data_IF_461780746393
#
_entry.id   IF_461780746393
#
_cell.length_a   1.000
_cell.length_b   1.000
_cell.length_c   1.000
_cell.angle_alpha   90.00
_cell.angle_beta   90.00
_cell.angle_gamma   90.00
#
_symmetry.space_group_name_H-M   'P 1'
#
loop_
_entity.id
_entity.type
_entity.pdbx_description
1 polymer ?
#
# COMPACT_ATOMS: atom_id res chain seq x y z
N UNK A 1 -9.37 -18.52 -26.20
CA UNK A 1 -8.38 -18.23 -25.20
C UNK A 1 -7.63 -16.74 -25.46
N UNK A 2 -7.57 -15.55 -25.38
CA UNK A 2 -6.93 -14.41 -25.42
C UNK A 2 -5.25 -14.71 -24.68
N UNK A 3 -4.43 -14.29 -25.83
CA UNK A 3 -3.67 -14.25 -25.26
C UNK A 3 -3.00 -12.66 -24.73
N UNK A 4 -2.24 -12.66 -23.24
CA UNK A 4 -2.29 -11.38 -22.70
C UNK A 4 -0.70 -10.93 -22.38
N UNK A 5 0.29 -10.32 -23.00
CA UNK A 5 1.37 -9.97 -23.58
C UNK A 5 1.84 -8.99 -21.85
N UNK A 6 2.62 -9.64 -21.65
CA UNK A 6 3.18 -8.64 -19.93
C UNK A 6 4.46 -9.05 -20.07
N UNK A 7 5.13 -8.11 -18.44
CA UNK A 7 6.09 -8.21 -17.90
C UNK A 7 6.15 -8.43 -17.00
N UNK A 8 7.22 -8.97 -15.75
CA UNK A 8 6.89 -9.25 -14.34
C UNK A 8 8.65 -8.42 -13.96
N UNK A 9 7.88 -7.57 -12.71
CA UNK A 9 8.93 -6.44 -11.91
C UNK A 9 8.96 -7.11 -10.41
N UNK A 10 10.32 -6.61 -9.73
CA UNK A 10 9.70 -6.65 -8.53
C UNK A 10 10.97 -5.65 -7.92
N UNK A 11 10.41 -5.21 -6.94
CA UNK A 11 11.11 -3.83 -5.75
C UNK A 11 11.34 -4.56 -4.40
N UNK A 12 11.91 -4.54 -3.97
CA UNK A 12 12.31 -4.75 -2.50
C UNK A 12 11.47 -6.11 -2.10
N UNK A 13 11.33 -7.22 -2.97
CA UNK A 13 10.66 -8.18 -2.61
C UNK A 13 8.95 -8.08 -3.16
N UNK A 14 8.48 -7.29 -3.57
CA UNK A 14 6.91 -6.89 -3.78
C UNK A 14 7.40 -7.70 -5.26
N UNK A 15 6.36 -8.53 -6.07
CA UNK A 15 6.45 -8.61 -7.54
C UNK A 15 4.98 -8.36 -8.15
N UNK A 16 5.22 -7.62 -9.42
CA UNK A 16 4.31 -7.27 -9.87
C UNK A 16 4.00 -7.91 -11.49
N UNK A 17 3.11 -8.21 -11.99
CA UNK A 17 3.07 -8.21 -13.53
C UNK A 17 2.30 -6.75 -14.14
N UNK A 18 2.58 -6.80 -14.96
CA UNK A 18 3.06 -5.47 -15.94
C UNK A 18 1.98 -5.55 -17.09
N UNK A 19 1.07 -4.87 -17.57
CA UNK A 19 0.28 -4.47 -18.74
C UNK A 19 0.61 -3.73 -19.23
N UNK A 20 1.40 -2.74 -20.63
CA UNK A 20 1.50 -2.50 -21.43
C UNK A 20 0.54 -1.83 -21.91
N UNK A 21 -0.03 -1.00 -22.11
CA UNK A 21 -1.34 -0.17 -22.49
C UNK A 21 -0.76 1.01 -23.16
N UNK A 22 0.40 1.53 -22.89
CA UNK A 22 1.24 2.81 -23.48
C UNK A 22 0.63 3.16 -25.32
N UNK A 23 0.37 1.78 -25.74
CA UNK A 23 0.42 1.30 -27.55
C UNK A 23 -1.33 1.36 -27.47
N UNK A 24 -2.16 0.97 -26.89
CA UNK A 24 -3.39 0.55 -26.78
C UNK A 24 -3.80 -0.43 -25.97
N UNK A 25 -5.32 -0.29 -25.96
CA UNK A 25 -6.17 -1.38 -24.72
C UNK A 25 -5.40 -3.08 -25.21
N UNK A 26 -5.15 -3.32 -24.32
CA UNK A 26 -5.51 -5.15 -24.17
C UNK A 26 -6.54 -5.50 -23.94
N UNK A 27 -6.85 -5.38 -22.68
CA UNK A 27 -8.15 -5.82 -21.85
C UNK A 27 -9.32 -4.77 -21.59
N UNK A 28 -10.09 -4.83 -21.68
CA UNK A 28 -11.47 -4.21 -21.18
C UNK A 28 -11.21 -4.09 -19.86
N UNK A 29 -11.71 -2.62 -19.43
CA UNK A 29 -11.59 -2.36 -17.93
C UNK A 29 -12.73 -3.47 -17.38
N UNK A 30 -13.40 -4.51 -17.63
CA UNK A 30 -13.99 -5.77 -17.07
C UNK A 30 -13.05 -6.93 -16.88
N UNK A 31 -12.25 -7.08 -17.99
CA UNK A 31 -11.12 -8.07 -18.12
C UNK A 31 -10.58 -7.36 -17.41
N UNK A 32 -9.68 -6.25 -16.75
CA UNK A 32 -8.62 -6.31 -16.34
C UNK A 32 -8.96 -6.55 -14.94
N UNK A 33 -10.06 -6.61 -14.50
CA UNK A 33 -10.15 -6.75 -12.89
C UNK A 33 -10.11 -8.31 -12.56
N UNK A 34 -10.67 -8.99 -13.94
CA UNK A 34 -10.80 -10.60 -13.82
C UNK A 34 -9.15 -10.97 -13.86
N UNK A 35 -8.82 -10.53 -14.74
CA UNK A 35 -7.08 -10.78 -14.71
C UNK A 35 -6.47 -10.31 -13.71
N UNK A 36 -6.42 -9.32 -12.78
CA UNK A 36 -5.62 -9.15 -11.60
C UNK A 36 -5.90 -10.46 -10.87
N UNK A 37 -6.74 -11.39 -10.82
CA UNK A 37 -6.77 -12.49 -10.53
C UNK A 37 -5.98 -13.79 -10.50
N UNK A 38 -5.63 -13.86 -11.95
CA UNK A 38 -4.97 -14.90 -12.42
C UNK A 38 -3.53 -13.96 -12.74
N UNK A 39 -3.55 -12.76 -12.49
CA UNK A 39 -2.22 -12.57 -12.61
C UNK A 39 -1.33 -13.13 -11.10
N UNK A 40 -2.17 -12.93 -9.80
CA UNK A 40 -2.04 -12.51 -8.37
C UNK A 40 -1.69 -14.53 -8.15
N UNK A 41 -2.62 -15.22 -8.71
CA UNK A 41 -2.87 -16.33 -8.11
C UNK A 41 -0.87 -17.02 -8.31
N UNK A 42 -0.82 -17.94 -7.29
CA UNK A 42 0.44 -18.21 -7.38
C UNK A 42 0.30 -19.73 -7.23
N UNK A 43 -0.41 -20.05 -7.68
CA UNK A 43 -0.64 -21.88 -8.04
C UNK A 43 -1.05 -22.13 -9.55
N UNK A 44 -1.92 -21.57 -9.96
CA UNK A 44 -2.61 -21.21 -11.53
C UNK A 44 -2.63 -20.46 -11.89
N UNK A 45 -1.97 -19.10 -11.33
CA UNK A 45 -1.68 -18.34 -12.31
C UNK A 45 0.22 -17.69 -12.49
N UNK A 46 0.13 -16.55 -12.68
CA UNK A 46 1.69 -15.81 -13.22
C UNK A 46 2.34 -15.82 -11.45
N UNK A 47 1.69 -15.60 -10.57
CA UNK A 47 1.70 -15.45 -9.51
C UNK A 47 2.94 -14.13 -8.87
N UNK A 48 1.63 -13.13 -8.46
CA UNK A 48 2.60 -11.93 -7.75
C UNK A 48 1.78 -10.96 -6.66
N UNK A 49 2.32 -9.87 -6.20
CA UNK A 49 1.16 -9.37 -5.65
C UNK A 49 -0.02 -8.44 -5.95
N UNK A 50 0.35 -7.49 -6.97
CA UNK A 50 -0.35 -7.12 -7.97
C UNK A 50 -0.42 -7.13 -9.28
N UNK A 51 -1.20 -6.66 -9.91
CA UNK A 51 -1.68 -6.17 -11.25
C UNK A 51 -1.19 -5.06 -11.61
N UNK A 52 -0.43 -4.08 -12.24
CA UNK A 52 -0.23 -3.02 -12.51
C UNK A 52 -0.49 -2.77 -13.99
N UNK A 53 -1.27 -1.85 -14.32
CA UNK A 53 -1.62 -1.56 -15.89
C UNK A 53 -1.34 0.14 -15.91
N UNK A 54 -0.31 0.20 -17.33
CA UNK A 54 0.46 1.36 -17.77
C UNK A 54 -0.33 1.57 -18.89
N UNK A 55 -1.45 2.94 -18.78
CA UNK A 55 -1.97 3.94 -19.79
C UNK A 55 -1.73 4.86 -20.28
N UNK A 56 -1.34 5.38 -21.22
CA UNK A 56 -1.89 6.81 -21.85
C UNK A 56 -2.57 7.44 -21.44
N UNK A 57 -2.00 9.12 -21.09
CA UNK A 57 -2.82 9.64 -20.42
C UNK A 57 -3.27 10.49 -21.28
N UNK A 58 -4.29 10.22 -21.85
CA UNK A 58 -4.78 10.74 -23.07
C UNK A 58 -6.56 10.78 -22.78
N UNK A 59 -7.18 11.53 -23.64
CA UNK A 59 -8.39 12.01 -23.39
C UNK A 59 -9.46 10.26 -23.51
N UNK A 60 -9.00 9.91 -24.32
CA UNK A 60 -10.13 8.51 -24.55
C UNK A 60 -9.87 7.50 -23.56
N UNK A 61 -8.58 7.39 -22.87
CA UNK A 61 -8.32 6.68 -21.80
C UNK A 61 -8.65 7.12 -20.52
N UNK A 62 -8.99 7.95 -20.34
CA UNK A 62 -10.07 8.80 -19.27
C UNK A 62 -11.61 8.56 -19.33
N UNK A 63 -12.08 8.56 -20.65
CA UNK A 63 -13.28 8.33 -21.19
C UNK A 63 -13.48 7.21 -20.84
N UNK A 64 -12.59 5.81 -21.26
CA UNK A 64 -12.71 4.83 -21.03
C UNK A 64 -13.05 4.15 -19.50
N UNK A 65 -11.80 4.42 -18.70
CA UNK A 65 -12.13 4.24 -17.34
C UNK A 65 -13.75 5.00 -16.69
N UNK A 66 -13.45 6.05 -17.50
CA UNK A 66 -14.71 7.22 -16.82
C UNK A 66 -16.15 5.79 -16.67
N UNK A 67 -16.22 5.50 -17.43
CA UNK A 67 -17.58 4.60 -18.37
C UNK A 67 -17.52 3.40 -17.02
N UNK A 68 -16.37 2.80 -16.70
CA UNK A 68 -16.16 1.68 -15.79
C UNK A 68 -16.78 2.12 -14.69
N UNK A 69 -16.60 3.62 -14.25
CA UNK A 69 -16.54 4.42 -13.12
C UNK A 69 -17.62 5.50 -12.74
N UNK A 70 -18.79 5.03 -12.76
CA UNK A 70 -20.20 6.52 -13.24
C UNK A 70 -20.25 7.66 -11.74
N UNK A 71 -19.37 7.07 -10.51
CA UNK A 71 -19.39 7.92 -9.83
C UNK A 71 -18.34 8.83 -9.73
N UNK A 72 -17.28 8.67 -10.60
CA UNK A 72 -16.08 9.73 -11.09
C UNK A 72 -16.54 11.18 -11.29
N UNK A 73 -16.99 11.74 -10.46
CA UNK A 73 -17.40 13.33 -10.73
C UNK A 73 -16.87 14.52 -11.82
N UNK A 74 -15.40 14.26 -11.34
CA UNK A 74 -14.48 15.17 -12.11
C UNK A 74 -13.35 14.42 -12.76
N UNK A 75 -13.72 15.01 -13.66
CA UNK A 75 -11.93 14.31 -14.54
C UNK A 75 -10.70 15.42 -14.51
N UNK A 76 -9.67 14.78 -14.28
CA UNK A 76 -8.53 16.10 -14.52
C UNK A 76 -8.29 15.74 -15.99
N UNK A 77 -7.67 17.20 -15.92
CA UNK A 77 -6.68 17.05 -17.49
C UNK A 77 -5.63 16.31 -17.79
N UNK A 78 -6.30 15.32 -19.03
CA UNK A 78 -4.87 14.26 -19.63
C UNK A 78 -3.64 15.04 -19.89
N UNK A 79 -3.67 16.71 -19.97
CA UNK A 79 -2.04 16.99 -20.12
C UNK A 79 -1.62 16.85 -18.78
N UNK A 80 -1.53 16.57 -17.61
CA UNK A 80 -1.04 16.83 -16.77
C UNK A 80 -0.03 15.72 -15.88
N UNK A 81 -0.16 14.50 -16.44
CA UNK A 81 0.34 13.42 -16.68
C UNK A 81 0.69 12.59 -18.33
N UNK A 82 1.91 12.17 -18.49
CA UNK A 82 2.37 11.57 -19.64
C UNK A 82 1.70 9.93 -19.39
N UNK A 83 1.68 9.55 -18.51
CA UNK A 83 0.93 8.02 -18.12
C UNK A 83 0.14 7.89 -17.04
N UNK A 84 -1.08 7.39 -17.18
CA UNK A 84 -1.71 6.67 -15.94
C UNK A 84 -1.55 5.47 -15.44
N UNK A 85 -1.31 5.27 -14.49
CA UNK A 85 -0.67 4.16 -13.34
C UNK A 85 -2.24 3.55 -12.87
N UNK A 86 -2.37 2.77 -12.48
CA UNK A 86 -3.43 1.77 -11.92
C UNK A 86 -2.97 0.21 -11.47
N UNK A 87 -3.46 0.16 -10.39
CA UNK A 87 -3.11 -0.79 -9.52
C UNK A 87 -4.41 -2.27 -9.01
N UNK A 88 -4.26 -3.07 -9.60
CA UNK A 88 -5.56 -4.36 -9.47
C UNK A 88 -4.77 -4.73 -8.37
N UNK A 89 -5.69 -5.17 -7.13
CA UNK A 89 -5.84 -6.13 -5.79
C UNK A 89 -6.16 -7.39 -6.23
N UNK A 90 -5.50 -9.14 -5.59
CA UNK A 90 -6.17 -10.21 -6.19
C UNK A 90 -7.21 -10.32 -6.21
N UNK A 91 -8.07 -9.83 -5.81
CA UNK A 91 -9.55 -9.80 -5.89
C UNK A 91 -10.73 -8.71 -6.84
N UNK A 92 -9.47 -7.80 -7.60
CA UNK A 92 -9.87 -7.76 -8.92
C UNK A 92 -10.36 -5.71 -8.59
N UNK A 93 -9.92 -5.56 -6.86
CA UNK A 93 -10.38 -4.02 -6.82
C UNK A 93 -9.22 -3.39 -7.23
N UNK A 94 -9.37 -1.84 -7.20
CA UNK A 94 -8.30 -0.80 -7.31
C UNK A 94 -8.21 -0.52 -6.53
N UNK A 95 -6.65 -0.27 -6.29
CA UNK A 95 -5.71 0.41 -5.80
C UNK A 95 -5.55 1.75 -5.96
N UNK A 96 -5.31 2.71 -5.15
CA UNK A 96 -5.26 4.05 -5.46
C UNK A 96 -3.13 4.10 -5.82
N UNK A 97 -2.88 3.89 -5.18
CA UNK A 97 -1.08 3.78 -5.86
C UNK A 97 -0.63 2.64 -5.02
N UNK A 98 0.61 2.76 -5.39
CA UNK A 98 2.19 2.00 -4.64
C UNK A 98 3.55 2.35 -5.16
N UNK A 99 4.37 2.96 -4.17
CA UNK A 99 5.72 3.78 -3.98
C UNK A 99 5.98 2.28 -5.16
N UNK A 100 6.41 1.23 -4.52
CA UNK A 100 7.30 0.20 -5.12
C UNK A 100 6.73 -0.65 -6.65
N UNK A 101 5.70 -0.51 -6.86
CA UNK A 101 4.87 -0.66 -7.69
C UNK A 101 5.52 0.49 -8.79
N UNK A 102 5.92 1.78 -8.89
CA UNK A 102 6.11 3.16 -9.31
C UNK A 102 7.54 2.89 -9.51
N UNK A 103 8.42 2.53 -8.70
CA UNK A 103 9.88 2.10 -8.83
C UNK A 103 10.09 1.06 -10.32
N UNK A 104 8.90 -0.02 -10.09
CA UNK A 104 8.79 -0.94 -10.95
C UNK A 104 8.68 -0.27 -12.65
N UNK A 105 7.68 1.01 -12.52
CA UNK A 105 7.35 1.53 -13.87
C UNK A 105 8.39 2.08 -14.38
N UNK A 106 9.16 2.97 -13.37
CA UNK A 106 10.58 3.73 -13.60
C UNK A 106 11.12 2.74 -14.61
N UNK A 107 11.65 1.77 -14.01
CA UNK A 107 12.27 1.05 -14.96
C UNK A 107 11.73 0.44 -15.74
N UNK A 108 10.85 -0.58 -16.17
CA UNK A 108 9.63 -0.70 -16.81
C UNK A 108 10.29 0.54 -18.33
N UNK A 109 10.14 1.70 -17.92
CA UNK A 109 9.64 2.70 -18.80
C UNK A 109 10.79 2.88 -19.35
N UNK A 110 11.93 2.70 -18.88
CA UNK A 110 13.29 3.14 -19.19
C UNK A 110 13.99 2.04 -19.95
N UNK A 111 13.52 1.29 -19.58
CA UNK A 111 13.53 0.06 -20.36
C UNK A 111 13.24 -0.63 -21.61
N UNK A 112 11.75 -0.66 -21.43
CA UNK A 112 10.82 -1.06 -22.75
C UNK A 112 10.38 0.33 -23.63
N UNK A 113 10.60 1.24 -23.43
CA UNK A 113 10.07 2.49 -23.73
C UNK A 113 11.31 3.82 -24.20
N UNK A 114 12.17 3.50 -23.59
CA UNK A 114 13.78 4.57 -23.39
C UNK A 114 13.28 5.65 -22.56
N UNK A 115 12.42 5.95 -22.12
CA UNK A 115 11.81 7.15 -21.56
C UNK A 115 12.76 6.83 -20.05
N UNK A 116 13.13 8.50 -19.52
CA UNK A 116 13.90 8.00 -18.56
C UNK A 116 13.80 8.87 -17.24
N UNK A 117 12.02 9.85 -17.25
CA UNK A 117 11.60 10.57 -16.40
C UNK A 117 10.05 10.51 -17.09
N UNK A 118 8.97 10.37 -16.57
CA UNK A 118 7.58 10.71 -16.65
C UNK A 118 6.82 11.45 -15.80
N UNK A 119 5.94 12.06 -15.75
CA UNK A 119 4.88 12.33 -15.17
C UNK A 119 3.75 11.49 -14.95
N UNK A 120 2.99 10.75 -13.57
CA UNK A 120 1.95 9.70 -13.51
C UNK A 120 1.19 9.79 -12.88
N UNK A 121 -0.39 9.88 -13.38
CA UNK A 121 -1.06 10.08 -12.74
C UNK A 121 -1.50 9.25 -11.86
N UNK A 122 -1.73 9.05 -10.85
CA UNK A 122 -2.19 7.86 -9.49
C UNK A 122 -3.36 8.36 -9.31
N UNK A 123 -4.10 7.73 -8.27
CA UNK A 123 -5.17 7.66 -7.74
C UNK A 123 -6.26 7.68 -8.63
N UNK A 124 -6.20 7.45 -9.44
CA UNK A 124 -7.76 7.34 -10.33
C UNK A 124 -8.76 6.31 -10.02
N UNK A 125 -9.46 6.19 -9.73
CA UNK A 125 -10.72 7.64 -10.15
C UNK A 125 -10.97 8.54 -9.36
N UNK A 126 -10.23 9.20 -8.14
CA UNK A 126 -10.60 10.17 -6.89
C UNK A 126 -11.16 11.63 -7.84
N UNK A 127 -11.73 12.27 -7.70
CA UNK A 127 -12.25 13.37 -7.80
C UNK A 127 -10.92 14.58 -7.79
N UNK A 128 -9.82 14.24 -7.20
CA UNK A 128 -8.25 14.85 -7.48
C UNK A 128 -7.16 14.01 -7.49
N UNK A 129 -6.82 13.31 -8.07
CA UNK A 129 -5.76 12.46 -8.42
C UNK A 129 -4.55 12.92 -8.56
N UNK A 130 -3.50 12.59 -8.54
CA UNK A 130 -2.43 13.17 -8.01
C UNK A 130 -0.96 12.96 -8.91
N UNK A 131 -0.69 13.72 -9.49
CA UNK A 131 0.82 13.64 -10.39
C UNK A 131 2.18 13.41 -9.63
N UNK A 132 2.43 12.14 -9.76
CA UNK A 132 3.96 11.87 -9.26
C UNK A 132 4.94 11.90 -10.10
N UNK A 133 5.70 12.50 -10.24
CA UNK A 133 7.09 12.05 -11.05
C UNK A 133 7.93 10.90 -10.53
N UNK A 134 8.30 10.37 -11.56
CA UNK A 134 9.32 8.83 -11.37
C UNK A 134 10.63 8.93 -12.13
N UNK A 135 11.60 8.25 -12.38
CA UNK A 135 12.55 7.83 -13.76
C UNK A 135 13.55 7.12 -12.72
N UNK A 136 14.47 7.03 -13.87
CA UNK A 136 15.63 6.49 -13.08
C UNK A 136 16.88 7.38 -13.64
N UNK A 137 18.22 7.47 -12.54
CA UNK A 137 19.23 8.07 -12.41
C UNK A 137 20.03 7.71 -13.03
N UNK A 138 21.41 8.03 -12.93
CA UNK A 138 22.42 7.76 -13.95
C UNK A 138 23.53 6.52 -13.95
N UNK A 139 22.96 5.79 -12.90
CA UNK A 139 23.12 4.37 -12.39
C UNK A 139 22.26 3.19 -12.67
N UNK A 140 21.21 4.04 -13.45
CA UNK A 140 19.68 2.90 -13.34
C UNK A 140 18.74 2.50 -11.95
N UNK A 141 19.21 2.87 -11.35
CA UNK A 141 18.63 3.04 -9.65
C UNK A 141 17.01 3.69 -9.97
N UNK A 142 15.98 3.26 -10.16
CA UNK A 142 14.66 3.82 -10.20
C UNK A 142 14.64 5.10 -9.03
N UNK A 143 13.66 5.99 -8.95
CA UNK A 143 13.84 7.00 -8.06
C UNK A 143 12.02 7.37 -8.33
N UNK A 144 11.36 7.79 -7.53
CA UNK A 144 10.01 8.60 -6.78
C UNK A 144 10.03 9.33 -6.48
N UNK A 145 8.97 10.44 -6.96
CA UNK A 145 8.57 11.97 -6.34
C UNK A 145 7.32 12.01 -5.72
N UNK A 146 7.12 10.99 -4.62
CA UNK A 146 5.33 10.57 -4.22
C UNK A 146 4.71 12.33 -3.69
N UNK A 147 5.58 13.49 -4.03
CA UNK A 147 5.56 14.66 -2.80
C UNK A 147 5.10 14.62 -1.77
N UNK A 148 4.20 15.33 -1.01
CA UNK A 148 4.20 15.86 0.41
C UNK A 148 3.18 15.05 0.60
N UNK A 149 3.18 14.69 2.16
CA UNK A 149 2.14 13.51 2.58
C UNK A 149 1.18 14.52 3.08
N UNK A 150 -0.35 14.12 2.69
CA UNK A 150 -1.51 14.97 2.71
C UNK A 150 -2.45 14.15 4.11
N UNK A 151 -3.31 15.18 4.60
CA UNK A 151 -4.74 14.55 5.50
C UNK A 151 -5.51 13.17 4.83
N UNK A 152 -5.84 12.34 5.17
CA UNK A 152 -6.66 11.08 4.75
C UNK A 152 -8.00 11.85 4.16
N UNK A 153 -8.29 11.40 3.45
CA UNK A 153 -9.79 12.29 2.49
C UNK A 153 -10.62 11.35 3.46
N UNK A 154 -11.75 12.06 4.26
CA UNK A 154 -13.14 11.98 4.57
C UNK A 154 -13.70 10.49 3.78
N UNK A 155 -13.62 10.58 2.78
CA UNK A 155 -13.60 9.58 1.78
C UNK A 155 -13.51 8.02 1.70
N UNK A 156 -12.16 8.24 2.06
CA UNK A 156 -11.20 7.42 2.84
C UNK A 156 -10.78 6.90 4.38
N UNK A 157 -10.92 7.67 4.93
CA UNK A 157 -11.73 6.87 6.13
C UNK A 157 -12.40 8.06 6.94
N UNK A 158 -13.12 7.55 7.99
CA UNK A 158 -14.27 8.01 8.81
C UNK A 158 -14.24 7.93 9.98
N UNK A 159 -13.27 8.02 10.88
CA UNK A 159 -12.41 8.73 11.73
C UNK A 159 -12.06 9.76 12.25
N UNK A 160 -12.34 10.02 13.37
CA UNK A 160 -12.10 11.41 14.12
C UNK A 160 -10.66 11.57 14.85
N UNK A 161 -10.31 12.57 14.41
CA UNK A 161 -8.29 12.39 14.96
C UNK A 161 -9.12 12.99 16.60
N UNK A 162 -8.16 11.94 17.21
CA UNK A 162 -7.51 12.88 18.67
C UNK A 162 -7.50 14.37 19.09
N UNK A 163 -6.39 14.24 17.88
CA UNK A 163 -5.39 15.40 18.27
C UNK A 163 -4.56 15.35 16.44
N UNK A 164 -4.33 16.43 16.15
CA UNK A 164 -3.27 16.64 15.18
C UNK A 164 -2.06 16.81 15.85
N UNK A 165 -1.11 16.15 15.16
CA UNK A 165 0.28 16.23 15.53
C UNK A 165 0.99 16.95 14.90
N UNK A 166 0.62 17.74 13.49
CA UNK A 166 1.14 18.13 12.24
C UNK A 166 -0.18 18.98 11.61
N UNK A 167 0.17 19.66 10.65
CA UNK A 167 -0.94 19.69 9.20
C UNK A 167 -1.65 18.71 9.13
N UNK A 168 -0.70 17.54 9.09
CA UNK A 168 -0.57 16.67 7.89
C UNK A 168 -0.99 15.03 8.67
N UNK A 169 -0.78 15.50 9.99
CA UNK A 169 -0.44 13.67 10.49
C UNK A 169 -1.49 13.98 11.75
N UNK A 170 -2.59 12.73 11.73
CA UNK A 170 -3.37 12.97 12.83
C UNK A 170 -3.29 11.57 14.19
N UNK A 171 -3.45 12.16 15.28
CA UNK A 171 -3.64 11.20 16.17
C UNK A 171 -4.85 10.25 16.06
N UNK A 172 -4.80 9.07 16.28
CA UNK A 172 -6.00 8.45 16.28
C UNK A 172 -6.69 8.47 17.77
N UNK A 173 -7.46 7.87 17.97
CA UNK A 173 -8.27 7.64 19.90
C UNK A 173 -7.14 6.33 19.96
N UNK A 174 -6.90 6.16 21.05
CA UNK A 174 -6.11 5.09 21.64
C UNK A 174 -7.31 3.70 21.71
N UNK A 175 -6.93 2.36 21.21
CA UNK A 175 -7.91 1.62 20.79
C UNK A 175 -7.36 0.49 21.90
N UNK A 176 -8.63 0.01 22.48
CA UNK A 176 -8.68 -1.38 22.86
C UNK A 176 -8.59 -2.91 22.03
N UNK A 177 -7.55 -3.00 21.75
CA UNK A 177 -7.28 -4.43 20.82
C UNK A 177 -7.44 -5.54 21.59
N UNK A 178 -8.53 -6.51 21.94
CA UNK A 178 -8.61 -7.55 22.31
C UNK A 178 -7.63 -8.73 22.03
N UNK A 179 -7.10 -9.07 23.11
CA UNK A 179 -6.07 -10.35 22.49
C UNK A 179 -6.80 -11.75 22.95
N UNK A 180 -5.84 -12.73 23.17
CA UNK A 180 -6.49 -14.03 23.96
C UNK A 180 -5.57 -13.79 25.14
N UNK A 181 -6.39 -14.23 26.15
CA UNK A 181 -5.41 -14.36 27.37
C UNK A 181 -4.30 -15.18 27.37
N UNK A 182 -4.10 -16.16 26.56
CA UNK A 182 -2.90 -17.29 26.88
C UNK A 182 -1.81 -16.71 26.02
N UNK A 183 -1.80 -15.87 25.05
CA UNK A 183 -1.54 -15.44 23.99
C UNK A 183 -0.26 -14.33 24.29
N UNK A 184 -0.83 -13.43 25.51
CA UNK A 184 0.13 -12.07 26.21
C UNK A 184 0.22 -12.40 27.81
N UNK A 185 -0.06 -13.58 27.72
CA UNK A 185 0.86 -14.33 29.57
C UNK A 185 2.22 -14.16 29.92
N UNK A 186 2.91 -14.60 28.64
CA UNK A 186 4.44 -14.12 29.05
C UNK A 186 5.12 -12.82 29.30
N UNK A 187 3.60 -11.93 28.79
CA UNK A 187 4.16 -10.27 28.74
C UNK A 187 3.18 -9.59 30.19
N UNK A 188 2.20 -10.12 30.08
CA UNK A 188 1.28 -9.29 30.29
C UNK A 188 -0.18 -10.07 30.96
N UNK A 189 -0.87 -9.80 32.00
CA UNK A 189 -2.17 -10.31 32.74
C UNK A 189 -3.07 -9.78 31.78
N UNK A 190 -3.14 -8.89 31.16
CA UNK A 190 -3.89 -7.47 30.66
C UNK A 190 -5.05 -8.44 29.45
N UNK A 191 -6.09 -9.10 29.31
CA UNK A 191 -6.53 -8.95 27.96
C UNK A 191 -7.30 -7.81 26.81
N UNK A 192 -6.46 -7.20 26.86
CA UNK A 192 -6.42 -6.21 25.56
C UNK A 192 -4.82 -5.33 25.86
N UNK A 193 -4.98 -4.67 24.49
CA UNK A 193 -3.76 -4.13 24.67
C UNK A 193 -4.08 -2.76 24.09
N UNK A 194 -4.02 -1.54 24.97
CA UNK A 194 -3.94 -0.49 23.86
C UNK A 194 -3.22 -0.01 22.79
N UNK A 195 -3.57 0.42 22.14
CA UNK A 195 -3.00 0.44 20.72
C UNK A 195 -3.40 2.17 20.04
N UNK A 196 -2.58 2.91 19.95
CA UNK A 196 -2.51 4.33 19.48
C UNK A 196 -1.82 4.39 18.18
N UNK A 197 -1.79 5.10 17.59
CA UNK A 197 -1.35 5.24 16.07
C UNK A 197 -1.65 6.52 15.53
N UNK A 198 -0.79 6.95 14.66
CA UNK A 198 -0.63 7.62 13.67
C UNK A 198 -1.50 7.77 12.22
N UNK A 199 -2.11 8.48 11.78
CA UNK A 199 -2.69 8.62 10.73
C UNK A 199 -2.42 9.81 9.58
N UNK A 200 -1.90 9.07 8.51
CA UNK A 200 -1.13 10.03 7.43
C UNK A 200 -2.06 9.53 5.78
N UNK A 201 -1.43 9.97 5.09
CA UNK A 201 -2.05 9.70 3.42
C UNK A 201 -0.86 10.05 2.62
N UNK A 202 -0.19 8.82 1.89
CA UNK A 202 0.84 9.14 0.67
C UNK A 202 0.43 8.85 -0.51
N UNK A 203 -0.98 8.58 -1.04
CA UNK A 203 -1.79 7.68 -1.73
C UNK A 203 -2.56 6.97 -1.54
N UNK A 204 -1.85 6.02 -0.50
CA UNK A 204 -3.08 5.13 0.56
C UNK A 204 -3.27 5.85 1.77
N UNK A 205 -3.90 5.37 2.46
CA UNK A 205 -4.35 5.17 3.84
C UNK A 205 -3.34 4.81 4.54
N UNK A 206 -2.75 5.26 5.99
CA UNK A 206 -2.13 4.74 6.90
C UNK A 206 -1.83 5.19 8.19
N UNK A 207 -1.68 4.00 8.85
CA UNK A 207 -2.34 4.25 10.39
C UNK A 207 -0.67 3.33 10.81
N UNK A 208 0.43 4.43 11.25
CA UNK A 208 1.96 4.53 11.72
C UNK A 208 1.59 4.28 13.14
N UNK A 209 1.83 2.68 13.86
CA UNK A 209 2.04 2.19 15.21
C UNK A 209 3.55 2.47 15.17
N UNK A 210 3.89 3.28 16.69
CA UNK A 210 5.31 3.62 17.35
C UNK A 210 5.20 2.22 18.75
N UNK A 211 5.58 0.95 18.69
CA UNK A 211 4.96 0.24 19.84
C UNK A 211 5.56 0.48 21.09
N UNK A 212 6.79 1.13 21.46
CA UNK A 212 6.88 1.47 22.94
C UNK A 212 6.80 2.63 23.04
N UNK A 213 5.91 3.57 22.51
CA UNK A 213 5.02 4.44 23.03
C UNK A 213 3.56 4.29 23.05
N UNK A 214 2.78 3.21 22.46
CA UNK A 214 1.61 2.75 22.00
C UNK A 214 1.45 1.71 23.30
N UNK A 215 2.09 0.66 23.61
CA UNK A 215 1.65 -0.27 24.22
C UNK A 215 2.02 -0.15 25.96
N UNK A 216 2.80 0.45 26.26
CA UNK A 216 3.09 0.92 27.86
C UNK A 216 4.16 -0.39 27.84
N UNK A 217 4.33 -1.42 27.59
CA UNK A 217 5.15 -2.35 27.94
C UNK A 217 6.62 -2.66 26.82
N UNK A 218 7.38 -2.30 27.30
CA UNK A 218 8.74 -2.50 26.33
C UNK A 218 9.30 -3.91 26.01
N UNK A 219 9.15 -4.99 26.80
CA UNK A 219 9.03 -6.04 26.10
C UNK A 219 8.46 -6.70 25.04
N UNK A 220 6.90 -5.97 24.68
CA UNK A 220 5.93 -6.28 23.76
C UNK A 220 6.89 -5.77 22.60
N UNK A 221 6.86 -4.36 22.88
CA UNK A 221 7.39 -3.28 21.91
C UNK A 221 8.69 -4.22 20.97
N UNK A 222 9.62 -4.67 22.26
CA UNK A 222 10.88 -5.57 21.37
C UNK A 222 10.38 -6.46 20.59
N UNK A 223 9.16 -7.57 21.12
CA UNK A 223 8.91 -8.28 20.18
C UNK A 223 8.42 -8.46 19.36
N UNK A 224 7.81 -7.31 18.36
CA UNK A 224 7.68 -6.79 17.10
C UNK A 224 8.69 -6.45 16.38
N UNK A 225 10.02 -6.25 16.79
CA UNK A 225 11.43 -5.75 16.04
C UNK A 225 12.16 -7.62 16.30
N UNK A 226 12.03 -8.01 17.02
CA UNK A 226 13.37 -8.91 17.44
C UNK A 226 14.84 -8.66 17.34
N UNK A 227 14.96 -8.92 18.85
CA UNK A 227 16.30 -8.99 19.08
C UNK A 227 17.38 -9.81 18.44
N UNK A 228 18.19 -9.05 17.77
CA UNK A 228 19.26 -9.90 16.83
C UNK A 228 19.85 -11.11 17.75
N UNK A 229 19.77 -11.75 18.50
CA UNK A 229 20.72 -12.35 19.01
C UNK A 229 19.42 -13.68 20.14
N UNK A 230 19.75 -14.82 19.86
CA UNK A 230 19.16 -15.78 20.24
C UNK A 230 19.04 -17.41 19.54
N UNK A 231 19.20 -18.53 20.25
CA UNK A 231 18.64 -19.22 19.16
C UNK A 231 17.67 -19.84 19.36
N UNK A 232 16.69 -19.21 18.71
CA UNK A 232 15.33 -20.25 18.48
C UNK A 232 14.70 -19.72 17.81
N UNK A 233 15.37 -20.74 16.21
CA UNK A 233 14.65 -21.05 14.80
C UNK A 233 13.48 -22.11 14.63
N UNK A 234 12.49 -21.89 15.54
CA UNK A 234 11.50 -22.32 15.30
C UNK A 234 10.02 -21.64 16.35
N UNK A 235 8.94 -21.09 15.11
CA UNK A 235 8.02 -20.36 15.34
C UNK A 235 8.27 -19.17 14.52
N UNK A 236 7.26 -18.47 14.05
CA UNK A 236 6.60 -17.43 13.30
C UNK A 236 6.31 -16.67 14.80
N UNK A 237 7.62 -15.51 14.53
CA UNK A 237 7.59 -15.02 16.11
C UNK A 237 6.55 -14.48 16.74
N UNK A 238 6.13 -13.82 18.09
CA UNK A 238 5.38 -13.67 18.62
C UNK A 238 5.19 -11.97 18.38
N UNK A 239 6.05 -11.45 17.98
CA UNK A 239 6.29 -10.27 16.73
C UNK A 239 5.01 -10.00 15.30
N UNK A 240 5.31 -11.33 14.83
CA UNK A 240 4.25 -11.30 13.65
C UNK A 240 2.88 -11.54 13.77
N UNK A 241 2.86 -12.76 15.10
CA UNK A 241 1.04 -12.66 15.50
C UNK A 241 0.92 -11.49 15.67
N UNK A 242 1.63 -10.29 16.86
CA UNK A 242 0.76 -9.02 17.23
C UNK A 242 0.87 -8.49 15.77
N UNK A 243 2.07 -8.51 14.68
CA UNK A 243 1.54 -7.45 13.66
C UNK A 243 0.15 -7.96 13.04
N UNK A 244 0.22 -8.64 13.19
CA UNK A 244 -1.17 -9.63 12.61
C UNK A 244 -2.20 -9.54 13.39
N UNK A 245 -2.54 -9.82 14.17
CA UNK A 245 -3.75 -8.99 15.28
C UNK A 245 -4.27 -8.45 15.64
N UNK A 246 -3.28 -6.90 15.39
CA UNK A 246 -2.99 -5.55 15.42
C UNK A 246 -3.95 -4.97 14.52
N UNK A 247 -3.53 -5.09 13.13
CA UNK A 247 -3.46 -5.31 11.75
C UNK A 247 -4.65 -5.62 11.63
N UNK A 248 -5.27 -6.92 11.58
CA UNK A 248 -6.46 -7.36 11.35
C UNK A 248 -7.91 -6.62 12.16
N UNK A 249 -7.37 -6.50 13.68
CA UNK A 249 -8.57 -5.71 14.59
C UNK A 249 -8.87 -4.47 13.96
N UNK A 250 -8.02 -3.88 13.23
CA UNK A 250 -7.66 -2.62 12.40
C UNK A 250 -8.67 -2.64 11.02
N UNK A 251 -8.73 -3.14 10.33
CA UNK A 251 -9.11 -4.19 9.60
C UNK A 251 -10.45 -4.50 9.90
N UNK A 252 -11.20 -4.54 10.60
CA UNK A 252 -11.86 -6.06 10.52
C UNK A 252 -13.16 -5.26 11.40
N UNK A 253 -12.48 -5.17 12.61
CA UNK A 253 -13.49 -4.41 13.97
C UNK A 253 -13.57 -3.35 13.97
N UNK A 254 -12.45 -2.21 12.98
CA UNK A 254 -12.75 -0.57 13.10
C UNK A 254 -13.22 -0.39 11.37
N UNK A 255 -13.69 -1.14 11.08
CA UNK A 255 -14.73 -1.15 9.49
C UNK A 255 -15.29 0.55 9.48
N UNK A 256 -16.15 0.66 10.58
CA UNK A 256 -16.99 1.84 10.55
C UNK A 256 -15.67 3.06 10.43
N UNK A 257 -14.35 2.68 10.89
CA UNK A 257 -13.38 4.21 10.58
C UNK A 257 -12.75 3.91 9.41
N UNK A 258 -12.88 2.24 9.11
CA UNK A 258 -11.59 2.49 7.72
C UNK A 258 -12.46 1.48 6.69
N UNK A 259 -13.83 1.75 6.03
CA UNK A 259 -14.46 1.18 5.53
C UNK A 259 -14.07 -0.13 4.42
N UNK A 260 -13.00 1.08 3.49
CA UNK A 260 -12.14 -0.23 2.42
C UNK A 260 -11.28 -0.72 3.17
N UNK A 261 -11.14 -0.43 4.50
CA UNK A 261 -9.62 -1.32 5.21
C UNK A 261 -8.06 0.06 5.49
N UNK A 262 -7.17 -0.20 5.91
CA UNK A 262 -6.07 0.61 6.69
C UNK A 262 -4.86 -0.07 6.18
N UNK A 263 -3.53 0.37 5.60
CA UNK A 263 -2.58 -0.06 5.96
C UNK A 263 -1.80 0.28 6.90
N UNK A 264 -1.37 -0.85 8.16
CA UNK A 264 -0.89 -0.66 9.25
C UNK A 264 0.60 -1.04 9.52
N UNK A 265 1.33 -0.06 9.84
CA UNK A 265 2.75 0.60 9.75
C UNK A 265 3.53 0.06 11.39
N UNK A 266 3.92 -0.52 11.80
CA UNK A 266 4.80 -0.71 12.73
C UNK A 266 6.52 -0.09 12.34
N UNK A 267 6.79 1.23 13.63
CA UNK A 267 7.78 1.98 13.43
C UNK A 267 8.65 1.87 14.86
N UNK A 268 10.07 1.54 14.34
CA UNK A 268 10.92 1.97 15.51
C UNK A 268 12.04 3.23 15.11
N UNK A 269 12.14 4.10 16.04
CA UNK A 269 13.52 5.19 15.42
C UNK A 269 14.43 4.48 16.03
N UNK A 270 15.72 3.89 15.29
CA UNK A 270 17.10 3.56 15.65
C UNK A 270 17.76 4.92 16.45
N UNK A 271 18.38 5.55 15.23
CA UNK A 271 18.25 7.09 15.31
C UNK A 271 18.27 7.82 14.65
N UNK A 272 18.33 9.28 14.24
CA UNK A 272 18.17 10.19 13.92
C UNK A 272 17.55 10.18 12.48
N UNK A 273 18.65 9.08 12.13
CA UNK A 273 18.33 8.78 10.03
C UNK A 273 18.42 7.60 9.82
N UNK A 274 17.76 6.37 10.73
CA UNK A 274 17.42 4.94 10.58
C UNK A 274 16.05 5.07 11.36
N UNK A 275 15.11 4.51 10.11
CA UNK A 275 14.11 3.79 11.04
C UNK A 275 14.06 2.31 10.82
N UNK A 276 13.99 1.86 10.95
CA UNK A 276 13.02 0.23 11.01
C UNK A 276 11.93 -0.11 11.56
N UNK A 277 10.80 -0.32 10.52
CA UNK A 277 9.48 -0.88 9.96
C UNK A 277 9.05 -2.08 9.39
N UNK A 278 7.91 -1.89 9.73
CA UNK A 278 7.42 -3.79 9.66
C UNK A 278 5.80 -3.28 8.81
N UNK A 279 5.32 -3.22 8.02
CA UNK A 279 3.76 -3.14 7.29
C UNK A 279 3.05 -4.56 6.92
N UNK A 280 1.72 -4.33 7.26
CA UNK A 280 0.61 -4.91 6.89
C UNK A 280 0.00 -4.17 5.57
N UNK A 281 -0.10 -4.45 4.77
CA UNK A 281 -0.87 -3.90 3.50
C UNK A 281 -2.28 -4.30 3.40
N UNK A 282 -3.20 -3.71 3.16
CA UNK A 282 -4.57 -3.56 2.69
C UNK A 282 -4.84 -4.00 1.14
N UNK A 283 -5.79 -5.02 0.71
CA UNK A 283 -5.90 -5.27 -0.10
C UNK A 283 -5.42 -7.27 -0.07
N UNK A 284 -3.71 -6.87 0.21
CA UNK A 284 -3.27 -8.30 0.65
C UNK A 284 -3.59 -8.94 1.61
N UNK A 285 -3.82 -8.24 2.90
CA UNK A 285 -4.16 -8.66 4.44
C UNK A 285 -3.31 -9.59 5.18
N UNK A 286 -1.69 -9.68 4.41
CA UNK A 286 -0.82 -10.16 5.17
C UNK A 286 0.68 -8.86 5.14
N UNK A 287 1.25 -9.48 6.41
CA UNK A 287 3.00 -8.75 6.52
C UNK A 287 3.58 -8.58 4.91
N UNK A 288 3.94 -8.13 4.49
CA UNK A 288 5.03 -7.83 2.98
C UNK A 288 6.07 -7.12 3.90
N UNK A 289 7.00 -7.53 2.82
CA UNK A 289 8.48 -7.16 3.19
C UNK A 289 9.03 -5.89 2.71
N UNK A 290 8.43 -5.06 1.88
CA UNK A 290 7.98 -3.63 2.04
C UNK A 290 6.85 -3.02 1.89
N UNK A 291 6.60 -1.45 2.11
CA UNK A 291 5.73 -0.89 1.21
C UNK A 291 6.53 0.77 1.31
N UNK A 292 6.55 1.67 0.08
CA UNK A 292 7.01 2.46 -0.21
C UNK A 292 6.50 3.59 0.11
#
# INVERSE_FOLDING_TARGET
>A
MKAVPFVKYTSFGNNFVILDELGGELLSEEEKSQFAHQATNTCFGIGCDNLLVVQRSDRSTLERIAAGHPHWSSRPSSRQADVIFRMFEPDGSEALSCGNGLMSIARFLRDEHGVRNARIMTEVPLANPSIVRIGTDNHDAGWVDLGAARCVPESVCQVKAESMVDQVVAQLPSLDVTVREHDLKPYTDALSLKVSGYLVFTGEPHVVIFPHRSFGLKTLAQAIFGGTEGPVRRRLSVGSWLVRRISSYFNQECSAWFPHGINVNFAQVIDRNVVEYRCYERGIYRETLACG
#
